data_IF_179912462310
#
_entry.id   IF_179912462310
#
_cell.length_a   1.000
_cell.length_b   1.000
_cell.length_c   1.000
_cell.angle_alpha   90.00
_cell.angle_beta   90.00
_cell.angle_gamma   90.00
#
_symmetry.space_group_name_H-M   'P 1'
#
loop_
_entity.id
_entity.type
_entity.pdbx_description
1 polymer ?
#
# COMPACT_ATOMS: atom_id res chain seq x y z
N UNK A 1 -11.04 4.94 -9.59
CA UNK A 1 -10.89 5.22 -10.35
C UNK A 1 -9.15 5.56 -10.23
N UNK A 2 -8.48 5.09 -11.19
CA UNK A 2 -6.94 5.02 -11.37
C UNK A 2 -6.43 6.46 -11.14
N UNK A 3 -5.54 6.74 -10.17
CA UNK A 3 -4.79 7.82 -10.33
C UNK A 3 -3.50 7.58 -9.63
N UNK A 4 -2.75 8.60 -10.24
CA UNK A 4 -1.63 8.94 -10.18
C UNK A 4 -1.22 9.94 -8.59
N UNK A 5 -0.81 10.06 -7.17
CA UNK A 5 -0.45 11.05 -6.63
C UNK A 5 0.62 11.22 -6.43
N UNK A 6 1.01 12.14 -5.30
CA UNK A 6 2.20 12.12 -4.50
C UNK A 6 2.05 12.33 -3.62
N UNK A 7 1.96 11.34 -2.23
CA UNK A 7 1.42 11.06 -1.35
C UNK A 7 2.48 11.75 -0.28
N UNK A 8 2.11 12.11 0.73
CA UNK A 8 2.98 12.15 2.01
C UNK A 8 3.25 11.32 2.63
N UNK A 9 4.43 10.46 3.31
CA UNK A 9 4.30 9.50 4.08
C UNK A 9 4.41 10.16 5.77
N UNK A 10 3.23 9.63 6.19
CA UNK A 10 2.67 10.39 7.67
C UNK A 10 3.49 9.02 8.84
N UNK A 11 3.87 8.03 8.52
CA UNK A 11 3.74 6.69 9.76
C UNK A 11 4.95 6.03 8.76
N UNK A 12 5.82 5.87 9.87
CA UNK A 12 6.83 4.59 9.60
C UNK A 12 7.14 3.84 10.59
N UNK A 13 6.95 2.38 10.80
CA UNK A 13 7.19 1.55 12.05
C UNK A 13 7.97 0.45 11.31
N UNK A 14 9.07 -0.06 11.36
CA UNK A 14 9.46 -1.47 11.18
C UNK A 14 8.95 -2.45 12.09
N UNK A 15 8.44 -3.55 11.70
CA UNK A 15 7.98 -4.26 12.41
C UNK A 15 8.89 -5.34 12.67
N UNK A 16 10.07 -5.76 11.81
CA UNK A 16 10.86 -6.43 11.84
C UNK A 16 12.20 -6.21 10.89
N UNK A 17 13.23 -6.93 10.98
CA UNK A 17 14.06 -6.50 10.09
C UNK A 17 13.24 -6.83 8.96
N UNK A 18 13.62 -5.98 7.66
CA UNK A 18 12.98 -6.38 6.56
C UNK A 18 11.77 -5.85 5.92
N UNK A 19 11.14 -5.57 7.52
CA UNK A 19 9.56 -5.57 6.98
C UNK A 19 8.95 -4.19 7.84
N UNK A 20 8.40 -3.16 6.57
CA UNK A 20 7.80 -2.38 7.11
C UNK A 20 6.55 -1.76 6.98
N UNK A 21 6.02 -0.91 8.00
CA UNK A 21 4.36 -0.41 7.87
C UNK A 21 4.24 1.10 7.85
N UNK A 22 3.96 1.44 6.37
CA UNK A 22 3.80 2.52 6.43
C UNK A 22 2.59 3.27 5.70
N UNK A 23 2.31 4.37 6.67
CA UNK A 23 0.75 5.00 6.34
C UNK A 23 1.37 6.58 5.54
N UNK A 24 0.50 6.21 4.34
CA UNK A 24 0.63 7.68 3.41
C UNK A 24 -0.85 8.47 3.91
N UNK A 25 -0.87 9.95 3.17
CA UNK A 25 -1.87 10.47 3.11
C UNK A 25 -2.52 10.48 1.73
N UNK A 26 -3.70 10.05 1.48
CA UNK A 26 -4.33 10.06 0.25
C UNK A 26 -5.96 10.03 0.60
N UNK A 27 -6.51 11.29 0.26
CA UNK A 27 -8.27 10.96 0.20
C UNK A 27 -9.14 10.39 -0.65
N UNK A 28 -8.34 10.37 -2.00
CA UNK A 28 -9.34 9.91 -2.87
C UNK A 28 -8.78 8.56 -2.67
N UNK A 29 -7.18 7.86 -2.64
CA UNK A 29 -7.42 6.53 -2.30
C UNK A 29 -8.20 5.94 -1.41
N UNK A 30 -8.05 7.04 0.00
CA UNK A 30 -8.93 5.78 1.08
C UNK A 30 -10.09 5.86 0.39
N UNK A 31 -10.83 6.72 0.06
CA UNK A 31 -12.47 6.82 -0.03
C UNK A 31 -12.26 5.87 -1.06
N UNK A 32 -11.90 5.59 -2.21
CA UNK A 32 -11.98 4.74 -3.09
C UNK A 32 -11.13 3.06 -3.35
N UNK A 33 -10.58 3.34 -2.20
CA UNK A 33 -9.70 1.52 -1.58
C UNK A 33 -10.94 0.44 -1.24
N UNK A 34 -10.63 -0.72 -1.89
CA UNK A 34 -11.56 -2.17 -1.11
C UNK A 34 -10.42 -3.05 -1.31
N UNK A 35 -11.00 -4.06 0.19
CA UNK A 35 -10.38 -5.16 0.41
C UNK A 35 -9.20 -5.93 -0.84
N UNK A 36 -8.50 -6.26 -0.83
CA UNK A 36 -7.92 -6.63 -1.96
C UNK A 36 -7.03 -5.62 -3.20
N UNK A 37 -7.38 -4.76 -3.40
CA UNK A 37 -7.03 -4.10 -4.18
C UNK A 37 -6.00 -4.01 -3.72
N UNK A 38 -4.91 -3.36 -4.74
CA UNK A 38 -3.38 -2.73 -4.46
C UNK A 38 -2.66 -1.83 -4.91
N UNK A 39 -1.93 -0.97 -4.64
CA UNK A 39 -1.28 0.17 -5.21
C UNK A 39 0.46 -0.19 -5.93
N UNK A 40 0.22 0.53 -6.77
CA UNK A 40 1.50 0.53 -7.51
C UNK A 40 2.51 1.52 -7.24
N UNK A 41 3.46 1.39 -6.60
CA UNK A 41 4.59 2.34 -5.86
C UNK A 41 6.06 2.69 -6.86
N UNK A 42 6.04 4.23 -7.17
CA UNK A 42 7.42 4.37 -7.33
C UNK A 42 8.33 4.60 -6.32
N UNK A 43 9.65 3.38 -6.02
CA UNK A 43 9.94 3.12 -5.15
C UNK A 43 11.50 4.02 -5.12
N UNK A 44 11.65 5.07 -6.25
CA UNK A 44 12.76 6.01 -6.11
C UNK A 44 13.18 6.10 -7.47
N UNK A 45 14.52 6.87 -7.62
CA UNK A 45 14.77 7.55 -9.01
C UNK A 45 15.77 6.23 -9.33
N UNK A 46 16.33 5.32 -8.65
CA UNK A 46 16.95 3.81 -9.20
C UNK A 46 16.71 2.95 -9.31
N UNK A 47 15.45 3.59 -9.88
CA UNK A 47 14.00 1.53 -10.17
C UNK A 47 13.14 2.48 -11.34
N UNK A 48 12.92 1.86 -12.79
CA UNK A 48 12.60 2.22 -13.96
C UNK A 48 10.53 2.05 -13.43
N UNK A 49 10.72 0.75 -12.79
CA UNK A 49 9.29 0.34 -12.73
C UNK A 49 8.63 0.30 -11.08
N UNK A 50 7.18 0.77 -11.08
CA UNK A 50 6.57 0.83 -9.97
C UNK A 50 6.64 -1.11 -9.46
N UNK A 51 6.51 -1.46 -8.16
CA UNK A 51 6.48 -2.27 -7.54
C UNK A 51 4.73 -1.85 -6.92
N UNK A 52 4.10 -3.24 -6.85
CA UNK A 52 2.61 -3.47 -6.48
C UNK A 52 2.49 -4.31 -5.11
N UNK A 53 1.82 -3.94 -4.05
CA UNK A 53 2.05 -3.74 -3.07
C UNK A 53 0.33 -3.17 -2.67
N UNK A 54 0.03 -4.39 -1.85
CA UNK A 54 -1.53 -4.75 -1.08
C UNK A 54 -1.48 -3.55 0.00
N UNK A 55 -2.85 -3.15 -0.37
CA UNK A 55 -3.58 -2.25 0.61
C UNK A 55 -3.94 -3.09 1.59
N UNK A 56 -3.30 -2.88 2.95
CA UNK A 56 -3.76 -2.93 4.59
C UNK A 56 -4.64 -2.84 5.14
N UNK A 57 -4.68 -1.57 4.55
CA UNK A 57 -6.03 -0.71 5.19
C UNK A 57 -5.90 0.60 4.67
N UNK A 58 -7.69 1.41 4.64
CA UNK A 58 -7.89 2.68 3.78
C UNK A 58 -8.59 3.40 4.50
N UNK A 59 -8.60 4.25 5.25
CA UNK A 59 -10.09 5.05 6.10
C UNK A 59 -9.11 6.59 6.35
N UNK A 60 -10.38 7.24 6.55
CA UNK A 60 -10.01 8.71 7.11
C UNK A 60 -9.19 9.47 6.05
N UNK A 61 -8.38 9.34 5.03
CA UNK A 61 -7.57 9.93 4.44
C UNK A 61 -6.25 9.59 4.22
N UNK A 62 -6.55 7.91 4.89
CA UNK A 62 -4.84 7.67 5.51
C UNK A 62 -5.15 6.01 4.55
N UNK A 63 -3.76 5.89 4.59
CA UNK A 63 -4.15 4.47 3.51
C UNK A 63 -2.57 3.64 3.78
N UNK A 64 -2.74 2.53 4.53
CA UNK A 64 -1.65 1.75 5.50
C UNK A 64 -1.01 0.54 4.07
N UNK A 65 0.06 0.40 4.24
CA UNK A 65 0.85 -0.83 3.62
C UNK A 65 1.83 -1.20 4.71
N UNK A 66 1.75 -2.70 4.23
CA UNK A 66 3.05 -3.00 4.75
C UNK A 66 3.75 -4.23 3.78
N UNK A 67 5.03 -3.71 3.89
CA UNK A 67 6.03 -4.66 2.47
C UNK A 67 7.14 -5.01 3.24
N UNK A 68 7.56 -6.11 2.05
CA UNK A 68 9.28 -6.63 2.78
C UNK A 68 10.21 -6.10 1.47
N UNK A 69 11.32 -6.13 2.48
CA UNK A 69 12.26 -5.34 1.55
C UNK A 69 12.54 -6.65 1.02
N UNK A 70 12.84 -6.94 -0.80
CA UNK A 70 13.50 -8.04 -0.94
C UNK A 70 13.93 -7.19 -2.33
N UNK A 71 14.55 -6.29 -2.70
CA UNK A 71 14.60 -6.08 -3.96
C UNK A 71 15.56 -4.60 -4.02
N UNK A 72 16.46 -3.89 -5.17
CA UNK A 72 16.31 -2.57 -4.80
C UNK A 72 15.14 -1.83 -5.03
N UNK A 73 14.17 -1.76 -5.29
CA UNK A 73 12.80 -0.92 -5.70
C UNK A 73 12.63 -0.84 -3.51
N UNK A 74 12.42 -1.91 -3.37
CA UNK A 74 11.84 -1.96 -1.93
C UNK A 74 12.82 -1.59 -0.67
N UNK A 75 14.21 -1.38 -1.37
CA UNK A 75 14.90 -1.26 -0.51
C UNK A 75 15.02 0.22 0.04
N UNK A 76 14.96 0.93 -1.69
CA UNK A 76 14.67 2.50 -1.65
C UNK A 76 14.00 3.01 -1.14
N UNK A 77 12.70 2.03 -1.28
CA UNK A 77 11.25 2.47 -0.53
C UNK A 77 11.89 2.55 1.17
N UNK A 78 12.45 1.90 1.61
CA UNK A 78 12.44 1.57 2.83
C UNK A 78 13.15 2.98 3.56
N UNK A 79 14.17 3.41 2.80
CA UNK A 79 15.04 4.76 3.21
C UNK A 79 14.28 5.79 3.57
N UNK A 80 12.77 5.70 2.63
CA UNK A 80 11.74 7.39 3.12
C UNK A 80 11.91 7.12 4.44
N UNK A 81 11.33 8.48 4.90
CA UNK A 81 11.26 9.09 6.05
C UNK A 81 9.73 9.66 5.95
N UNK A 82 9.41 9.78 7.45
CA UNK A 82 8.07 10.58 7.62
C UNK A 82 8.72 12.42 6.87
N UNK A 83 7.22 12.60 6.35
CA UNK A 83 7.61 13.97 5.65
C UNK A 83 7.92 13.45 4.25
N UNK A 84 8.44 12.40 3.94
CA UNK A 84 8.77 12.09 2.78
C UNK A 84 7.37 12.10 1.62
N UNK A 85 7.50 12.64 0.39
CA UNK A 85 6.57 12.17 -0.10
C UNK A 85 6.93 10.71 -1.51
N UNK A 86 5.53 9.95 -1.17
CA UNK A 86 6.04 8.84 -2.70
C UNK A 86 4.88 8.83 -3.60
N UNK A 87 5.69 8.50 -4.62
CA UNK A 87 4.46 8.90 -5.82
C UNK A 87 3.80 7.35 -6.16
N UNK A 88 2.68 7.43 -6.09
CA UNK A 88 1.97 6.41 -5.87
C UNK A 88 0.52 6.27 -6.99
N UNK A 89 0.32 5.29 -7.46
CA UNK A 89 -1.01 4.99 -8.27
C UNK A 89 -2.01 3.78 -7.66
N UNK A 90 -3.27 4.33 -7.91
CA UNK A 90 -3.87 3.52 -7.25
C UNK A 90 -5.83 3.85 -6.66
N UNK A 91 -6.29 3.35 -6.58
CA UNK A 91 -6.44 1.74 -6.24
C UNK A 91 -6.38 1.08 -7.14
N UNK A 92 -5.44 -0.17 -7.33
CA UNK A 92 -5.59 -0.88 -8.63
C UNK A 92 -6.37 -2.46 -7.97
N UNK A 93 -6.51 -3.16 -9.52
CA UNK A 93 -7.38 -4.33 -9.15
C UNK A 93 -8.79 -4.34 -8.61
N UNK A 94 -9.09 -5.74 -8.86
CA UNK A 94 -10.23 -5.80 -8.25
C UNK A 94 -10.66 -6.25 -7.00
N UNK A 95 -11.46 -5.63 -5.79
CA UNK A 95 -11.58 -6.20 -4.77
C UNK A 95 -12.11 -7.25 -4.37
N UNK A 96 -12.15 -7.38 -3.32
CA UNK A 96 -13.15 -9.15 -2.97
C UNK A 96 -14.33 -8.72 -2.98
N UNK A 97 -15.19 -9.89 -4.06
CA UNK A 97 -16.31 -9.62 -4.18
C UNK A 97 -17.07 -10.16 -2.56
N UNK A 98 -17.98 -9.99 -1.44
CA UNK A 98 -18.39 -10.28 -0.65
C UNK A 98 -19.86 -10.54 -1.30
N UNK A 99 -20.69 -11.64 -1.14
CA UNK A 99 -22.38 -11.30 -1.34
C UNK A 99 -22.69 -11.33 0.08
N UNK A 100 -24.02 -10.55 0.01
CA UNK A 100 -24.63 -10.49 1.39
C UNK A 100 -25.31 -11.65 1.68
N UNK A 101 -25.89 -13.02 0.67
CA UNK A 101 -26.05 -13.96 1.17
C UNK A 101 -24.77 -15.03 2.21
N UNK A 102 -23.59 -14.83 2.01
CA UNK A 102 -22.72 -15.62 2.46
C UNK A 102 -23.09 -15.51 4.09
N UNK A 103 -22.93 -16.42 4.85
CA UNK A 103 -23.24 -16.02 6.27
C UNK A 103 -21.86 -16.32 7.16
N UNK A 104 -21.03 -17.33 6.32
CA UNK A 104 -19.39 -17.58 7.29
C UNK A 104 -18.72 -17.40 6.08
N UNK A 105 -17.40 -16.59 6.51
CA UNK A 105 -16.47 -16.70 5.60
C UNK A 105 -14.99 -17.04 6.08
N UNK A 106 -13.92 -17.95 5.84
CA UNK A 106 -12.62 -17.94 6.31
C UNK A 106 -11.86 -17.52 5.53
N UNK A 107 -10.82 -16.70 6.46
CA UNK A 107 -9.37 -15.70 5.15
C UNK A 107 -8.55 -16.68 6.07
N UNK A 108 -7.85 -17.09 4.59
CA UNK A 108 -6.10 -17.44 4.90
C UNK A 108 -5.52 -16.97 4.63
N UNK A 109 -4.00 -15.98 5.64
CA UNK A 109 -2.87 -15.68 5.15
C UNK A 109 -2.23 -16.10 5.37
N UNK A 110 -0.94 -16.24 4.45
CA UNK A 110 0.03 -16.75 4.54
C UNK A 110 1.53 -15.39 4.25
N UNK A 111 2.54 -15.48 4.82
CA UNK A 111 3.59 -14.80 4.56
C UNK A 111 3.40 -12.92 5.22
N UNK A 112 3.59 -12.35 3.86
CA UNK A 112 3.17 -11.25 4.39
C UNK A 112 2.23 -10.03 3.91
#
# INVERSE_FOLDING_TARGET
>A
MKKVENCKLISKTKIIDGIFDFVIESEDISKEAQCGQFLHINCGDSTFLRRPISICDAENGKVRFIFEVKGKGTEELAKKEVGDYIDVMGPLGHGFEIKDSVKNAVIIGGGI
#
